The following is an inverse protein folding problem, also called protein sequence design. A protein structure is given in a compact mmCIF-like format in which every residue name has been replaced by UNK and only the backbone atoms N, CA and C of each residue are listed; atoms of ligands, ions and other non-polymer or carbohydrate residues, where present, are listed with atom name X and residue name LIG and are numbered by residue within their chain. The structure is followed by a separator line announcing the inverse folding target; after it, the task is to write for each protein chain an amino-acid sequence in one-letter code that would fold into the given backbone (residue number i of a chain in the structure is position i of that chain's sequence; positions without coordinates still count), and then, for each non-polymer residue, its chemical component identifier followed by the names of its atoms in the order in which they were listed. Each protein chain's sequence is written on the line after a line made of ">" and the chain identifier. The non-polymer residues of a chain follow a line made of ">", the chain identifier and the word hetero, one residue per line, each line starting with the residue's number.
data_IF_019631431805
#
_entry.id   IF_019631431805
#
_cell.length_a   1.000
_cell.length_b   1.000
_cell.length_c   1.000
_cell.angle_alpha   90.00
_cell.angle_beta   90.00
_cell.angle_gamma   90.00
#
_symmetry.space_group_name_H-M   'P 1'
#
loop_
_entity.id
_entity.type
_entity.pdbx_description
1 polymer ?
#
# COMPACT_ATOMS: atom_id res chain seq x y z
N UNK A 1 1.73 -21.05 1.45
CA UNK A 1 0.76 -19.98 1.63
C UNK A 1 -0.29 -19.71 0.54
N UNK A 2 -1.45 -19.92 0.45
CA UNK A 2 -2.28 -20.16 -0.59
C UNK A 2 -2.19 -19.01 -1.53
N UNK A 3 -2.84 -17.84 -1.20
CA UNK A 3 -3.37 -17.06 -1.82
C UNK A 3 -2.30 -16.17 -2.99
N UNK A 4 -0.85 -16.26 -2.04
CA UNK A 4 0.07 -15.28 -2.30
C UNK A 4 0.95 -16.21 -3.81
N UNK A 5 0.93 -17.73 -3.83
CA UNK A 5 0.98 -18.54 -4.61
C UNK A 5 0.46 -18.78 -5.36
N UNK A 6 -0.95 -19.15 -5.34
CA UNK A 6 -2.22 -19.76 -6.37
C UNK A 6 -2.96 -18.65 -6.54
N UNK A 7 -2.60 -17.16 -6.21
CA UNK A 7 -3.22 -16.47 -6.78
C UNK A 7 -2.42 -14.60 -6.95
N UNK A 8 -1.75 -14.37 -6.40
CA UNK A 8 -1.05 -13.09 -6.32
C UNK A 8 -0.12 -13.29 -7.48
N UNK A 9 1.20 -14.08 -7.71
CA UNK A 9 1.97 -14.25 -8.47
C UNK A 9 1.12 -14.35 -9.90
N UNK A 10 0.56 -15.54 -10.32
CA UNK A 10 -0.18 -14.91 -11.80
C UNK A 10 -0.80 -13.65 -12.08
N UNK A 11 -1.41 -12.87 -10.96
CA UNK A 11 -1.80 -11.37 -11.38
C UNK A 11 -0.49 -10.90 -11.68
N UNK A 12 0.74 -10.77 -10.88
CA UNK A 12 1.73 -10.17 -11.01
C UNK A 12 2.15 -10.53 -12.38
N UNK A 13 2.53 -11.84 -12.60
CA UNK A 13 3.24 -12.55 -14.45
C UNK A 13 2.06 -11.73 -15.23
N UNK A 14 0.74 -11.74 -15.19
CA UNK A 14 -0.43 -11.37 -16.11
C UNK A 14 -0.14 -9.50 -16.20
N UNK A 15 0.46 -8.78 -15.29
CA UNK A 15 0.28 -7.76 -15.32
C UNK A 15 1.67 -7.19 -15.79
N UNK A 16 2.58 -7.85 -15.62
CA UNK A 16 3.90 -7.58 -16.60
C UNK A 16 3.70 -7.86 -17.87
N UNK A 17 3.33 -9.06 -18.62
CA UNK A 17 3.23 -9.29 -19.13
C UNK A 17 1.93 -8.33 -20.26
N UNK A 18 1.01 -7.96 -19.90
CA UNK A 18 0.48 -6.64 -20.49
C UNK A 18 0.60 -5.51 -20.42
N UNK A 19 2.01 -4.74 -19.35
CA UNK A 19 2.84 -3.98 -19.72
C UNK A 19 3.75 -4.86 -20.41
N UNK A 20 4.62 -5.34 -20.43
CA UNK A 20 6.11 -5.61 -21.30
C UNK A 20 5.74 -6.35 -22.84
N UNK A 21 4.24 -6.76 -22.65
CA UNK A 21 4.25 -7.94 -23.72
C UNK A 21 3.22 -7.21 -24.97
N UNK A 22 2.65 -8.22 -25.54
CA UNK A 22 1.23 -8.16 -26.31
C UNK A 22 0.35 -8.17 -25.90
N UNK A 23 0.24 -8.28 -24.72
CA UNK A 23 -1.11 -8.28 -23.55
C UNK A 23 -1.87 -7.40 -23.37
N UNK A 24 -3.22 -7.33 -23.83
CA UNK A 24 -4.15 -5.66 -22.74
C UNK A 24 -4.37 -6.19 -21.49
N UNK A 25 -4.43 -4.65 -21.01
CA UNK A 25 -5.05 -4.61 -19.63
C UNK A 25 -6.35 -4.45 -19.82
N UNK A 26 -7.07 -4.34 -20.45
CA UNK A 26 -8.30 -4.21 -20.67
C UNK A 26 -8.84 -5.65 -20.35
N UNK A 27 -8.28 -6.97 -20.96
CA UNK A 27 -8.97 -7.88 -21.25
C UNK A 27 -7.90 -9.11 -21.19
N UNK A 28 -7.89 -10.14 -20.51
CA UNK A 28 -7.06 -11.52 -20.84
C UNK A 28 -8.32 -12.76 -20.81
N UNK A 29 -7.76 -13.45 -21.68
CA UNK A 29 -7.75 -15.10 -22.02
C UNK A 29 -7.69 -15.79 -21.08
N UNK A 30 -6.07 -15.34 -19.64
CA UNK A 30 -5.77 -16.35 -19.08
C UNK A 30 -6.63 -16.74 -17.56
N UNK A 31 -7.95 -15.76 -17.76
CA UNK A 31 -8.89 -16.15 -16.59
C UNK A 31 -10.39 -16.89 -17.34
N UNK A 32 -10.03 -18.30 -16.95
CA UNK A 32 -11.44 -19.12 -17.24
C UNK A 32 -11.64 -18.51 -19.05
N UNK A 33 -12.69 -18.52 -18.81
CA UNK A 33 -12.97 -18.36 -19.94
C UNK A 33 -12.57 -16.95 -20.95
N UNK A 34 -11.91 -16.18 -20.24
CA UNK A 34 -11.85 -14.75 -20.82
C UNK A 34 -12.31 -13.86 -20.03
N UNK A 35 -11.88 -12.82 -19.41
CA UNK A 35 -12.66 -11.65 -18.61
C UNK A 35 -12.02 -10.12 -18.85
N UNK A 36 -12.53 -9.36 -17.76
CA UNK A 36 -12.01 -8.20 -18.17
C UNK A 36 -10.77 -7.86 -17.13
N UNK A 37 -9.90 -7.10 -17.27
CA UNK A 37 -8.30 -7.63 -16.44
C UNK A 37 -8.16 -5.83 -15.91
N UNK A 38 -8.79 -4.98 -16.02
CA UNK A 38 -9.14 -3.58 -15.12
C UNK A 38 -9.53 -3.76 -13.58
N UNK A 39 -10.22 -4.61 -13.40
CA UNK A 39 -11.20 -4.67 -11.87
C UNK A 39 -9.75 -5.64 -11.39
N UNK A 40 -9.22 -6.71 -11.90
CA UNK A 40 -7.64 -7.16 -11.36
C UNK A 40 -7.00 -5.92 -10.84
N UNK A 41 -6.50 -5.39 -11.54
CA UNK A 41 -5.66 -4.49 -11.97
C UNK A 41 -5.90 -3.49 -10.72
N UNK A 42 -7.05 -2.48 -10.65
CA UNK A 42 -7.51 -1.68 -9.75
C UNK A 42 -7.57 -2.51 -8.40
N UNK A 43 -7.99 -3.85 -7.91
CA UNK A 43 -8.00 -4.39 -6.81
C UNK A 43 -6.64 -4.61 -6.51
N UNK A 44 -5.45 -5.40 -7.41
CA UNK A 44 -4.36 -6.18 -6.53
C UNK A 44 -3.26 -5.53 -7.02
N UNK A 45 -3.44 -5.29 -8.21
CA UNK A 45 -2.06 -4.59 -8.43
C UNK A 45 -1.33 -2.84 -8.95
N UNK A 46 -2.62 -2.25 -8.73
CA UNK A 46 -2.86 -0.81 -8.64
C UNK A 46 -1.79 -0.16 -8.01
N UNK A 47 -1.46 -0.62 -6.70
CA UNK A 47 -0.01 -0.12 -6.07
C UNK A 47 1.09 0.48 -6.95
N UNK A 48 2.05 0.99 -6.49
CA UNK A 48 2.98 2.06 -6.77
C UNK A 48 4.15 1.30 -7.12
N UNK A 49 4.55 0.06 -5.67
CA UNK A 49 5.11 -0.69 -5.82
C UNK A 49 5.01 -2.14 -6.82
N UNK A 50 4.04 -2.08 -6.93
CA UNK A 50 3.82 -3.31 -8.43
C UNK A 50 4.59 -3.16 -9.62
N UNK A 51 5.39 -1.79 -9.66
CA UNK A 51 6.38 -1.34 -10.85
C UNK A 51 7.52 -1.97 -10.57
N UNK A 52 7.98 -2.30 -9.36
CA UNK A 52 8.81 -3.04 -9.48
C UNK A 52 9.46 -4.48 -9.76
N UNK A 53 7.76 -5.05 -10.42
CA UNK A 53 7.55 -6.40 -11.54
C UNK A 53 8.40 -6.20 -12.10
N UNK A 54 8.41 -4.78 -13.09
CA UNK A 54 8.52 -4.62 -14.25
C UNK A 54 9.85 -4.84 -14.58
N UNK A 55 10.69 -4.60 -13.41
CA UNK A 55 12.04 -4.30 -13.73
C UNK A 55 12.97 -5.86 -13.40
N UNK A 56 12.36 -6.74 -13.35
CA UNK A 56 12.88 -8.30 -12.99
C UNK A 56 12.57 -9.14 -14.45
N UNK A 57 13.15 -9.95 -15.01
CA UNK A 57 12.71 -11.04 -15.79
C UNK A 57 11.70 -11.72 -15.14
N UNK A 58 10.73 -12.93 -15.99
CA UNK A 58 9.55 -13.74 -15.57
C UNK A 58 9.99 -14.40 -14.47
N UNK A 59 11.09 -15.00 -15.06
CA UNK A 59 11.73 -16.45 -14.10
C UNK A 59 11.98 -15.86 -12.35
N UNK A 60 12.20 -14.60 -12.54
CA UNK A 60 11.93 -14.22 -10.63
C UNK A 60 11.27 -13.45 -10.24
N UNK A 61 9.78 -13.54 -10.83
CA UNK A 61 8.69 -12.58 -10.01
C UNK A 61 8.58 -13.40 -8.68
N UNK A 62 9.33 -14.07 -7.94
CA UNK A 62 9.06 -14.46 -7.00
C UNK A 62 9.81 -13.55 -5.70
N UNK A 63 11.09 -13.64 -6.43
CA UNK A 63 12.03 -12.50 -6.22
C UNK A 63 11.81 -11.34 -6.22
N UNK A 64 11.30 -11.06 -6.93
CA UNK A 64 10.49 -9.14 -7.20
C UNK A 64 9.78 -9.03 -6.05
N UNK A 65 8.72 -9.96 -5.92
CA UNK A 65 7.44 -9.98 -4.75
C UNK A 65 8.36 -9.62 -3.35
N UNK A 66 9.05 -10.50 -3.60
CA UNK A 66 9.88 -10.59 -2.54
C UNK A 66 10.36 -8.81 -1.80
N UNK A 67 10.82 -8.59 -3.06
CA UNK A 67 11.91 -7.27 -3.04
C UNK A 67 10.93 -5.96 -2.96
N UNK A 68 9.65 -6.12 -3.43
CA UNK A 68 8.22 -5.16 -3.42
C UNK A 68 7.66 -5.60 -1.28
N UNK A 69 7.52 -6.72 -1.01
CA UNK A 69 7.11 -6.48 0.14
C UNK A 69 8.05 -6.02 1.20
N UNK A 70 8.86 -5.82 0.95
CA UNK A 70 10.34 -5.56 2.01
C UNK A 70 10.52 -4.36 1.62
N UNK A 71 10.37 -3.53 0.54
CA UNK A 71 10.68 -2.16 0.21
C UNK A 71 8.47 -1.62 1.18
N UNK A 72 7.60 -2.10 0.80
CA UNK A 72 6.82 -2.06 1.75
C UNK A 72 6.50 -1.79 3.00
N UNK A 73 7.17 -2.58 3.64
CA UNK A 73 7.09 -2.87 4.59
C UNK A 73 8.19 -1.77 5.46
N UNK A 74 9.58 -1.89 5.02
CA UNK A 74 10.69 -0.38 5.09
C UNK A 74 9.89 0.60 5.15
N UNK A 75 9.32 0.97 4.18
CA UNK A 75 8.50 2.81 3.68
C UNK A 75 7.39 2.80 4.70
N UNK A 76 6.68 1.52 5.44
CA UNK A 76 5.80 1.72 6.35
C UNK A 76 6.31 2.16 7.48
N UNK A 77 8.17 1.64 8.01
CA UNK A 77 8.48 1.90 8.94
C UNK A 77 8.91 3.71 8.84
N UNK A 78 9.18 3.80 7.72
CA UNK A 78 9.92 5.54 7.16
C UNK A 78 8.32 6.80 7.77
N UNK A 79 7.16 5.97 7.06
CA UNK A 79 6.02 7.05 7.19
C UNK A 79 5.70 7.13 8.56
N UNK A 80 6.23 6.17 9.19
CA UNK A 80 5.64 5.89 10.77
C UNK A 80 6.91 6.97 11.55
N UNK A 81 8.54 6.74 10.79
CA UNK A 81 9.07 7.28 11.30
C UNK A 81 9.24 9.00 11.07
N UNK A 82 8.37 9.68 10.24
CA UNK A 82 7.77 10.80 9.67
C UNK A 82 6.84 11.28 10.92
N UNK A 83 5.64 10.31 11.09
CA UNK A 83 4.70 11.09 11.68
C UNK A 83 5.51 11.29 12.80
N UNK A 84 6.13 10.46 14.01
CA UNK A 84 6.53 10.51 15.35
C UNK A 84 7.43 11.65 15.42
N UNK A 85 8.41 12.05 13.88
CA UNK A 85 9.06 13.01 14.18
C UNK A 85 8.55 14.54 14.18
N UNK A 86 7.54 14.55 13.96
CA UNK A 86 6.25 15.48 13.06
C UNK A 86 4.93 15.83 14.67
N UNK A 87 5.10 14.73 15.02
CA UNK A 87 3.42 15.33 16.29
C UNK A 87 4.13 14.63 17.13
N UNK A 88 5.47 14.09 17.41
CA UNK A 88 5.97 13.77 19.20
C UNK A 88 6.81 14.12 19.46
N UNK A 89 7.57 15.08 18.76
CA UNK A 89 9.26 15.43 18.83
C UNK A 89 10.27 14.07 19.52
N UNK A 90 9.80 12.57 19.14
CA UNK A 90 10.97 11.92 19.56
C UNK A 90 12.01 11.86 19.68
N UNK A 91 12.94 11.39 20.28
CA UNK A 91 14.08 11.28 19.96
C UNK A 91 14.83 10.13 18.77
N UNK A 92 16.00 10.75 18.51
CA UNK A 92 16.37 9.41 17.03
C UNK A 92 16.37 8.35 17.97
N UNK A 93 16.66 7.68 18.84
CA UNK A 93 16.48 6.25 19.44
C UNK A 93 14.92 5.95 19.46
N UNK A 94 14.10 6.34 19.92
CA UNK A 94 12.77 6.07 20.20
C UNK A 94 11.94 6.13 18.30
N UNK A 95 12.58 7.29 17.44
CA UNK A 95 12.24 7.13 16.03
C UNK A 95 12.33 5.52 15.72
N UNK A 96 13.79 5.46 15.91
CA UNK A 96 14.22 3.66 14.56
C UNK A 96 13.07 2.40 15.43
N UNK A 97 13.35 2.85 16.86
CA UNK A 97 12.70 1.56 17.33
C UNK A 97 11.18 1.35 17.18
N UNK A 98 10.32 2.55 17.40
CA UNK A 98 9.17 2.58 17.36
C UNK A 98 8.54 2.28 16.01
N UNK A 99 9.52 2.59 14.80
CA UNK A 99 9.14 2.59 13.20
C UNK A 99 9.30 1.29 12.87
N UNK A 100 10.32 0.63 13.65
CA UNK A 100 10.99 -1.08 13.06
C UNK A 100 9.68 -1.53 13.98
N UNK A 101 9.22 -1.65 14.89
CA UNK A 101 8.22 -1.57 15.91
C UNK A 101 6.56 -1.85 14.91
N UNK A 102 6.39 -0.44 14.21
CA UNK A 102 5.25 -0.72 13.61
C UNK A 102 5.47 -1.24 11.87
N UNK A 103 6.72 -1.51 11.38
CA UNK A 103 6.94 -1.89 10.41
C UNK A 103 6.47 -3.34 10.17
N UNK A 104 6.96 -3.98 11.56
CA UNK A 104 7.16 -5.31 11.70
C UNK A 104 6.53 -5.75 12.76
N UNK A 105 4.94 -5.25 12.64
CA UNK A 105 4.07 -5.52 13.78
C UNK A 105 3.65 -7.16 13.55
N UNK A 106 2.90 -7.36 13.84
CA UNK A 106 2.24 -8.99 13.79
C UNK A 106 1.38 -8.84 12.44
N UNK A 107 0.39 -7.43 12.48
CA UNK A 107 -0.48 -7.63 11.13
C UNK A 107 0.23 -7.09 10.09
N UNK A 108 1.53 -6.25 10.37
CA UNK A 108 2.52 -6.28 8.73
C UNK A 108 2.88 -7.70 8.51
N UNK A 109 3.17 -8.51 9.53
CA UNK A 109 3.92 -9.68 8.94
C UNK A 109 2.62 -11.11 8.57
N UNK A 110 1.60 -10.39 8.98
CA UNK A 110 0.61 -11.21 8.26
C UNK A 110 0.27 -10.94 7.29
N UNK A 111 0.16 -9.85 7.11
CA UNK A 111 -0.46 -9.02 5.76
C UNK A 111 0.92 -9.09 4.84
N UNK A 112 1.91 -9.54 4.61
CA UNK A 112 3.21 -10.14 3.47
C UNK A 112 2.46 -11.45 2.94
N UNK A 113 1.62 -12.06 3.18
CA UNK A 113 0.95 -13.02 2.77
C UNK A 113 -0.37 -12.32 1.35
N UNK A 114 -0.69 -10.71 1.72
CA UNK A 114 -1.51 -10.33 1.24
C UNK A 114 -0.93 -8.81 0.27
N UNK A 115 -0.47 -8.36 -0.44
CA UNK A 115 0.77 -7.25 -0.33
C UNK A 115 -0.10 -5.92 -0.35
N UNK A 116 -0.85 -6.47 -1.12
CA UNK A 116 -1.98 -4.82 -1.48
C UNK A 116 -2.30 -4.79 -0.25
N UNK A 117 -2.54 -4.90 1.08
CA UNK A 117 -2.68 -4.22 2.40
C UNK A 117 -1.70 -3.24 2.79
N UNK A 118 -0.34 -3.86 2.56
CA UNK A 118 0.52 -2.94 3.04
C UNK A 118 0.30 -1.39 2.89
N UNK A 119 0.13 -1.27 1.37
CA UNK A 119 -0.44 0.73 1.30
C UNK A 119 -1.00 1.14 1.91
N UNK A 120 -1.88 0.38 2.74
CA UNK A 120 -2.72 1.27 3.90
C UNK A 120 -1.54 1.50 5.23
N UNK A 121 -0.96 0.45 5.45
CA UNK A 121 -0.07 0.36 6.42
C UNK A 121 1.12 1.63 5.85
N UNK A 122 1.35 1.78 4.76
CA UNK A 122 2.50 2.85 4.44
C UNK A 122 1.74 4.05 4.22
N UNK A 123 0.47 3.86 4.25
CA UNK A 123 -0.59 5.39 4.18
C UNK A 123 -1.18 6.58 5.35
N UNK A 124 -1.32 5.37 6.15
CA UNK A 124 -2.37 5.69 7.41
C UNK A 124 -1.39 6.58 8.49
N UNK A 125 -0.18 6.66 8.65
CA UNK A 125 0.40 7.78 9.34
C UNK A 125 0.72 9.00 8.80
N UNK A 126 0.77 8.89 7.84
CA UNK A 126 0.68 10.01 6.87
C UNK A 126 -0.28 10.86 6.59
N UNK A 127 -1.73 9.84 6.71
CA UNK A 127 -2.97 10.78 6.84
C UNK A 127 -3.21 10.93 7.87
N UNK A 128 -3.09 10.61 8.95
CA UNK A 128 -3.20 10.33 10.52
C UNK A 128 -2.68 12.28 10.38
N UNK A 129 -1.17 12.19 10.09
CA UNK A 129 -0.29 13.47 10.56
C UNK A 129 -0.72 14.65 9.44
N UNK A 130 -1.70 14.44 8.54
CA UNK A 130 -2.48 15.11 7.70
C UNK A 130 -3.50 15.66 8.28
N UNK A 131 -4.61 14.74 8.98
CA UNK A 131 -5.76 14.98 9.28
C UNK A 131 -5.78 16.25 10.53
N UNK A 132 -4.94 15.77 11.29
CA UNK A 132 -4.07 16.74 12.69
C UNK A 132 -3.74 18.38 11.96
N UNK A 133 -2.76 18.15 11.19
CA UNK A 133 -2.68 19.04 10.35
C UNK A 133 -3.94 20.00 9.80
N UNK A 134 -4.92 19.26 9.15
CA UNK A 134 -5.82 20.12 8.49
C UNK A 134 -6.59 20.57 9.97
N UNK A 135 -7.15 20.14 10.95
CA UNK A 135 -7.51 20.54 11.88
C UNK A 135 -6.91 21.79 12.73
N UNK A 136 -5.36 21.71 12.81
CA UNK A 136 -4.68 22.00 13.26
C UNK A 136 -4.55 23.81 12.64
N UNK A 137 -4.25 23.44 11.77
CA UNK A 137 -4.15 25.12 10.54
C UNK A 137 -4.78 25.12 9.28
N UNK A 138 -5.60 24.29 8.96
CA UNK A 138 -6.19 24.45 7.95
C UNK A 138 -5.77 23.76 6.78
N UNK A 139 -4.73 23.26 6.75
CA UNK A 139 -4.05 22.59 5.42
C UNK A 139 -4.76 21.18 4.96
N UNK A 140 -5.85 21.03 3.58
CA UNK A 140 -6.78 19.59 3.31
C UNK A 140 -5.12 19.07 2.81
N UNK A 141 -4.35 19.80 1.61
CA UNK A 141 -3.85 19.38 0.36
C UNK A 141 -3.32 18.05 0.42
N UNK A 142 -2.60 17.77 1.59
CA UNK A 142 -1.98 16.59 2.04
C UNK A 142 -2.72 16.10 2.76
N UNK A 143 -3.69 15.73 3.22
CA UNK A 143 -5.11 15.03 3.66
C UNK A 143 -5.43 14.07 2.46
N UNK A 144 -5.92 15.26 1.43
CA UNK A 144 -6.60 14.81 0.24
C UNK A 144 -5.94 13.88 -0.91
N UNK A 145 -4.26 14.67 -0.57
CA UNK A 145 -3.30 13.64 -1.63
C UNK A 145 -2.78 11.75 -1.08
N UNK A 146 -2.70 12.07 0.40
CA UNK A 146 -2.63 10.44 0.71
C UNK A 146 -3.65 9.93 0.70
N UNK A 147 -4.97 10.29 0.89
CA UNK A 147 -6.17 9.83 0.92
C UNK A 147 -6.26 8.93 -0.99
N UNK A 148 -6.30 9.99 -1.82
CA UNK A 148 -6.46 9.73 -3.28
C UNK A 148 -5.20 9.05 -3.57
N UNK A 149 -4.16 8.81 -3.09
CA UNK A 149 -3.18 7.97 -3.32
C UNK A 149 -3.41 6.59 -3.23
N UNK A 150 -3.88 6.33 -1.63
CA UNK A 150 -4.64 5.10 -0.47
C UNK A 150 -6.02 4.45 -1.55
N UNK A 151 -7.12 5.63 -2.18
CA UNK A 151 -7.79 4.96 -2.88
C UNK A 151 -7.11 4.55 -4.31
N UNK A 152 -6.38 4.89 -4.80
CA UNK A 152 -6.04 4.40 -6.44
C UNK A 152 -5.08 3.11 -5.83
N UNK A 153 -4.28 2.87 -5.01
CA UNK A 153 -3.36 1.98 -4.96
C UNK A 153 -4.28 0.70 -4.14
N UNK A 154 -5.60 0.95 -3.27
CA UNK A 154 -6.04 -0.19 -3.01
C UNK A 154 -7.78 0.50 -2.16
N UNK A 155 -8.76 0.46 -3.19
CA UNK A 155 -9.75 1.80 -3.08
C UNK A 155 -10.85 0.89 -1.24
N UNK A 156 -10.89 -0.53 -1.15
CA UNK A 156 -11.19 -0.86 -0.17
C UNK A 156 -10.97 -0.74 1.00
N UNK A 157 -9.38 -0.90 1.35
CA UNK A 157 -8.67 -0.05 2.45
C UNK A 157 -9.10 1.36 2.47
N UNK A 158 -8.68 2.08 1.02
CA UNK A 158 -9.00 3.62 1.05
C UNK A 158 -10.52 3.47 1.75
N UNK A 159 -11.53 3.10 1.12
CA UNK A 159 -12.68 3.34 2.13
C UNK A 159 -13.07 3.09 3.41
N UNK A 160 -12.21 2.17 4.12
CA UNK A 160 -12.12 1.71 5.94
C UNK A 160 -11.35 3.20 6.00
N UNK A 161 -10.39 3.31 5.35
CA UNK A 161 -9.05 4.12 6.45
C UNK A 161 -10.45 5.73 6.36
N UNK A 162 -10.82 6.05 5.01
CA UNK A 162 -11.62 7.47 5.14
C UNK A 162 -12.80 7.06 6.30
N UNK A 163 -13.16 6.11 6.73
CA UNK A 163 -14.13 6.00 7.69
C UNK A 163 -13.48 6.44 9.18
N UNK A 164 -12.34 5.69 9.20
CA UNK A 164 -11.24 6.01 10.52
C UNK A 164 -11.13 7.54 10.36
N UNK A 165 -10.56 7.92 9.38
CA UNK A 165 -10.18 8.89 9.39
C UNK A 165 -11.70 10.41 9.94
N UNK A 166 -13.13 9.88 9.19
CA UNK A 166 -14.42 10.56 9.61
C UNK A 166 -14.26 10.54 11.23
N UNK A 167 -14.17 9.62 11.90
CA UNK A 167 -14.30 9.20 13.06
C UNK A 167 -13.30 9.82 14.26
N UNK A 168 -11.66 10.25 13.42
CA UNK A 168 -10.12 10.38 14.16
C UNK A 168 -10.27 11.68 14.23
N UNK A 169 -11.24 12.44 12.62
CA UNK A 169 -11.33 13.93 12.87
C UNK A 169 -12.20 14.63 14.10
N UNK A 170 -13.60 14.12 13.79
CA UNK A 170 -14.24 14.39 15.30
C UNK A 170 -13.36 13.57 16.28
N UNK A 171 -12.93 13.52 16.90
CA UNK A 171 -12.26 12.96 18.11
C UNK A 171 -11.22 13.37 18.25
N UNK A 172 -10.55 14.02 17.14
CA UNK A 172 -9.36 15.26 17.35
C UNK A 172 -10.00 16.36 17.34
N UNK A 173 -11.25 16.82 16.89
CA UNK A 173 -11.73 18.16 17.23
C UNK A 173 -12.10 18.60 18.47
N UNK A 174 -12.70 17.84 18.94
CA UNK A 174 -13.41 17.64 20.48
C UNK A 174 -12.62 17.32 21.41
#
# INVERSE_FOLDING_TARGET
>A
VLDLNAQYIYYYEAFRDAVLGDKSLLYSFGRTLGGEFVGIYAYYLASPFSLILLIFPRELITEAVLVMILMKTGTASLTFSIYLRKTRNASNAEMILFSLMYGLMSYAMVQTMNPMWLDGLILLPLIILFTERFVDKGRFIGLVVTLSLLFIAHFYIGYMTAIFVFIYFLYYMF
#
